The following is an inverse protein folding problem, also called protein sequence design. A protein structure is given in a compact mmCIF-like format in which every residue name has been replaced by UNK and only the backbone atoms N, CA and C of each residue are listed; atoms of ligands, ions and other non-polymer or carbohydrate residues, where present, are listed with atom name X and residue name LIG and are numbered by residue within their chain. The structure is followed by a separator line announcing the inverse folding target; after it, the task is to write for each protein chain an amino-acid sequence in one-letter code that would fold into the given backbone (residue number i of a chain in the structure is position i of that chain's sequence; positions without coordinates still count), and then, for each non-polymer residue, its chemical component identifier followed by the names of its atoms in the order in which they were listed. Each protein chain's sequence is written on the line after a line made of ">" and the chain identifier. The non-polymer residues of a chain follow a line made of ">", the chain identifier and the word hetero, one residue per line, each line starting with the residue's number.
data_IF_799971582977
#
_entry.id   IF_799971582977
#
_cell.length_a   1.000
_cell.length_b   1.000
_cell.length_c   1.000
_cell.angle_alpha   90.00
_cell.angle_beta   90.00
_cell.angle_gamma   90.00
#
_symmetry.space_group_name_H-M   'P 1'
#
loop_
_entity.id
_entity.type
_entity.pdbx_description
1 polymer ?
#
# COMPACT_ATOMS: atom_id res chain seq x y z
N UNK A 1 1.84 -28.01 -4.28
CA UNK A 1 2.39 -27.31 -3.60
C UNK A 1 3.32 -26.11 -4.87
N UNK A 2 2.57 -24.91 -5.09
CA UNK A 2 2.63 -24.61 -6.59
C UNK A 2 3.36 -23.30 -5.73
N UNK A 3 4.49 -23.26 -6.22
CA UNK A 3 5.83 -22.43 -6.07
C UNK A 3 5.60 -21.36 -6.76
N UNK A 4 4.23 -20.59 -6.26
CA UNK A 4 3.91 -19.26 -7.47
C UNK A 4 5.32 -18.71 -7.16
N UNK A 5 5.91 -18.55 -8.75
CA UNK A 5 7.29 -17.72 -9.39
C UNK A 5 6.88 -16.56 -8.71
N UNK A 6 7.66 -15.94 -7.86
CA UNK A 6 7.59 -14.48 -7.00
C UNK A 6 8.50 -13.77 -8.02
N UNK A 7 7.27 -13.71 -9.16
CA UNK A 7 7.68 -12.45 -10.32
C UNK A 7 7.30 -11.15 -8.95
N UNK A 8 8.89 -10.30 -9.46
CA UNK A 8 9.14 -9.43 -8.59
C UNK A 8 8.56 -8.62 -10.24
N UNK A 9 6.91 -7.80 -9.23
CA UNK A 9 5.98 -6.56 -9.83
C UNK A 9 6.45 -5.67 -9.69
N UNK A 10 6.16 -5.10 -11.55
CA UNK A 10 6.64 -3.95 -11.91
C UNK A 10 6.74 -2.86 -11.01
N UNK A 11 7.97 -1.57 -10.55
CA UNK A 11 7.47 -1.04 -10.10
C UNK A 11 6.00 0.22 -10.11
N UNK A 12 5.33 0.05 -11.21
CA UNK A 12 4.57 0.95 -11.60
C UNK A 12 2.93 0.02 -10.66
N UNK A 13 2.75 -1.30 -10.64
CA UNK A 13 1.92 -1.70 -9.91
C UNK A 13 2.21 -1.79 -8.23
N UNK A 14 3.46 -2.07 -8.19
CA UNK A 14 3.76 -1.63 -6.49
C UNK A 14 3.53 -0.36 -5.89
N UNK A 15 3.52 0.48 -6.82
CA UNK A 15 3.01 2.41 -6.50
C UNK A 15 1.63 2.11 -6.60
N UNK A 16 0.40 1.66 -7.42
CA UNK A 16 -0.74 1.66 -7.52
C UNK A 16 -1.63 0.94 -6.87
N UNK A 17 -0.74 -0.45 -6.08
CA UNK A 17 -1.29 -0.96 -4.77
C UNK A 17 -1.25 0.17 -3.63
N UNK A 18 0.12 0.99 -3.44
CA UNK A 18 0.65 1.54 -2.68
C UNK A 18 -0.61 2.49 -2.40
N UNK A 19 -0.98 3.39 -3.87
CA UNK A 19 -1.99 4.15 -3.83
C UNK A 19 -3.23 3.86 -2.89
N UNK A 20 -3.65 2.14 -3.25
CA UNK A 20 -4.94 2.16 -3.19
C UNK A 20 -5.01 1.56 -1.32
N UNK A 21 -3.77 0.84 -0.72
CA UNK A 21 -3.49 0.92 0.60
C UNK A 21 -3.75 2.26 1.93
N UNK A 22 -3.23 3.20 0.75
CA UNK A 22 -3.00 4.60 1.10
C UNK A 22 -4.43 5.12 1.16
N UNK A 23 -5.17 5.34 0.41
CA UNK A 23 -7.00 5.48 0.35
C UNK A 23 -7.39 4.99 1.86
N UNK A 24 -7.19 3.67 1.49
CA UNK A 24 -7.86 2.50 2.40
C UNK A 24 -7.30 2.91 4.14
N UNK A 25 -6.65 4.40 4.40
CA UNK A 25 -6.29 4.80 5.42
C UNK A 25 -7.37 5.96 6.15
N UNK A 26 -7.92 6.55 4.99
CA UNK A 26 -8.35 8.19 4.47
C UNK A 26 -9.82 7.55 4.76
N UNK A 27 -10.44 7.16 3.92
CA UNK A 27 -11.61 6.48 3.58
C UNK A 27 -12.28 5.64 4.96
N UNK A 28 -13.33 6.64 5.26
CA UNK A 28 -13.95 5.59 6.56
C UNK A 28 -14.73 4.42 5.83
N UNK A 29 -14.68 3.14 7.03
CA UNK A 29 -15.16 1.99 6.41
C UNK A 29 -14.39 1.26 5.44
N UNK A 30 -13.51 1.70 5.00
CA UNK A 30 -12.10 0.92 4.74
C UNK A 30 -11.27 0.25 5.12
N UNK A 31 -11.21 -0.67 5.16
CA UNK A 31 -9.80 -1.14 5.85
C UNK A 31 -8.45 -1.50 4.78
N UNK A 32 -7.20 -0.38 5.05
CA UNK A 32 -5.93 -0.26 4.42
C UNK A 32 -5.48 -1.41 4.30
N UNK A 33 -5.48 -2.68 5.49
CA UNK A 33 -4.53 -3.65 6.14
C UNK A 33 -5.45 -4.90 5.58
N UNK A 34 -6.96 -4.50 4.98
CA UNK A 34 -7.20 -5.87 4.61
C UNK A 34 -6.76 -5.58 2.86
N UNK A 35 -6.99 -4.44 2.33
CA UNK A 35 -6.35 -4.40 0.93
C UNK A 35 -5.25 -4.72 0.62
N UNK A 36 -3.98 -4.54 1.73
CA UNK A 36 -2.42 -5.66 1.92
C UNK A 36 -2.88 -6.64 1.74
N UNK A 37 -3.50 -7.25 2.61
CA UNK A 37 -3.86 -8.52 2.25
C UNK A 37 -4.54 -9.26 0.90
N UNK A 38 -5.40 -8.79 0.05
CA UNK A 38 -5.93 -8.86 -0.95
C UNK A 38 -4.87 -8.93 -2.27
N UNK A 39 -3.57 -7.57 -1.81
CA UNK A 39 -2.89 -7.11 -3.24
C UNK A 39 -1.48 -8.43 -2.40
N UNK A 40 -1.59 -8.80 -1.68
CA UNK A 40 -0.04 -10.02 -1.47
C UNK A 40 0.80 -9.69 -0.50
N UNK A 41 0.37 -8.38 0.03
CA UNK A 41 1.93 -7.27 0.64
C UNK A 41 1.53 -7.65 1.95
N UNK A 42 0.75 -8.08 2.52
CA UNK A 42 0.62 -8.26 3.95
C UNK A 42 1.71 -9.52 4.19
N UNK A 43 1.43 -10.27 3.91
CA UNK A 43 2.55 -11.47 3.95
C UNK A 43 3.84 -11.27 3.69
N UNK A 44 4.34 -10.46 2.89
CA UNK A 44 5.63 -10.03 2.48
C UNK A 44 6.07 -9.33 4.31
N UNK A 45 5.08 -8.41 4.49
CA UNK A 45 5.06 -7.51 5.37
C UNK A 45 5.33 -8.39 6.77
N UNK A 46 4.27 -8.96 7.05
CA UNK A 46 4.77 -10.21 8.20
C UNK A 46 5.82 -11.25 8.26
N UNK A 47 6.46 -11.62 7.23
CA UNK A 47 7.48 -12.34 6.52
C UNK A 47 8.74 -11.34 6.80
N UNK A 48 9.16 -10.38 6.45
CA UNK A 48 9.91 -9.53 6.88
C UNK A 48 9.61 -8.84 7.88
N UNK A 49 8.61 -8.53 8.67
CA UNK A 49 8.42 -8.20 10.29
C UNK A 49 8.71 -9.39 11.33
N UNK A 50 8.86 -10.72 10.65
CA UNK A 50 9.16 -12.12 11.80
C UNK A 50 11.12 -12.14 11.57
N UNK A 51 11.23 -11.72 10.13
CA UNK A 51 13.18 -12.03 10.16
C UNK A 51 13.65 -10.52 9.49
N UNK A 52 13.65 -9.34 10.58
CA UNK A 52 14.36 -7.91 9.95
C UNK A 52 15.64 -8.23 9.73
N UNK A 53 16.25 -9.45 10.21
CA UNK A 53 17.98 -9.51 9.43
C UNK A 53 18.16 -10.11 8.22
N UNK A 54 17.44 -10.71 7.59
CA UNK A 54 17.18 -11.49 6.91
C UNK A 54 16.62 -10.30 5.72
N UNK A 55 17.58 -10.34 4.10
CA UNK A 55 17.32 -9.66 3.48
C UNK A 55 16.97 -8.09 3.64
N UNK A 56 17.13 -7.64 4.53
CA UNK A 56 16.85 -6.14 5.15
C UNK A 56 16.63 -5.52 3.42
N UNK A 57 17.69 -4.95 3.29
CA UNK A 57 17.80 -4.42 2.02
C UNK A 57 16.74 -4.68 0.79
N UNK A 58 16.55 -5.71 0.81
CA UNK A 58 15.85 -6.40 -0.91
C UNK A 58 14.21 -5.92 -0.30
N UNK A 59 13.94 -5.87 1.04
CA UNK A 59 12.61 -6.07 1.54
C UNK A 59 12.78 -4.64 1.59
N UNK A 60 12.98 -3.78 2.02
CA UNK A 60 13.01 -2.16 1.98
C UNK A 60 12.83 -1.75 0.73
N UNK A 61 13.82 -2.23 -0.65
CA UNK A 61 13.87 -1.73 -1.73
C UNK A 61 12.47 -2.49 -2.24
N UNK A 62 11.66 -3.00 -1.73
CA UNK A 62 10.61 -3.85 -2.03
C UNK A 62 9.47 -3.16 -1.89
N UNK A 63 9.40 -2.09 -0.36
CA UNK A 63 8.41 -1.20 -0.04
C UNK A 63 8.24 0.14 -0.21
N UNK A 64 9.70 0.26 -0.97
CA UNK A 64 9.94 2.12 -1.25
C UNK A 64 8.81 2.20 -2.37
N UNK A 65 8.25 2.06 -3.45
CA UNK A 65 7.07 2.17 -4.13
C UNK A 65 6.13 2.38 -3.83
N UNK A 66 5.88 0.97 -2.66
CA UNK A 66 4.60 1.03 -1.99
C UNK A 66 4.12 1.90 -0.87
N UNK A 67 5.33 2.48 -0.17
CA UNK A 67 4.96 3.58 0.81
C UNK A 67 5.24 4.82 -0.40
N UNK A 68 5.95 4.89 -1.30
CA UNK A 68 5.73 6.37 -1.97
C UNK A 68 3.85 6.37 -2.92
N UNK A 69 3.41 5.11 -3.44
CA UNK A 69 1.97 5.16 -3.50
C UNK A 69 1.19 5.16 -2.53
N UNK A 70 1.48 4.76 -1.31
CA UNK A 70 0.71 4.77 -0.33
C UNK A 70 0.18 6.81 0.69
N UNK A 71 1.88 7.21 0.51
CA UNK A 71 1.64 8.56 0.53
C UNK A 71 0.96 9.44 -0.36
N UNK A 72 1.12 9.09 -1.52
CA UNK A 72 0.61 9.67 -2.59
C UNK A 72 -0.91 9.53 -2.82
N UNK A 73 -1.18 8.58 -2.43
CA UNK A 73 -2.89 8.26 -1.90
C UNK A 73 -3.29 8.79 -1.07
N UNK A 74 -3.10 8.51 0.30
CA UNK A 74 -3.42 10.07 1.41
C UNK A 74 -3.46 11.25 1.26
N UNK A 75 -2.19 11.70 -0.04
CA UNK A 75 -2.35 13.01 -0.04
C UNK A 75 -3.46 13.21 -0.83
N UNK A 76 -3.46 12.42 -2.23
CA UNK A 76 -4.77 12.32 -3.14
C UNK A 76 -5.83 12.75 -2.43
N UNK A 77 -6.41 11.99 -1.76
CA UNK A 77 -7.40 11.48 -0.92
C UNK A 77 -7.92 12.61 0.26
N UNK A 78 -6.70 13.18 0.68
CA UNK A 78 -7.00 14.34 1.44
C UNK A 78 -7.52 15.19 1.17
N UNK A 79 -7.00 15.72 -0.01
CA UNK A 79 -7.18 16.95 -0.88
C UNK A 79 -8.80 16.39 -1.71
N UNK A 80 -8.87 15.20 -1.98
CA UNK A 80 -10.33 15.01 -2.41
C UNK A 80 -11.16 14.92 -1.75
N UNK A 81 -11.42 14.96 -0.30
CA UNK A 81 -12.11 14.75 0.90
C UNK A 81 -12.68 16.46 1.57
N UNK A 82 -10.95 17.06 1.67
CA UNK A 82 -10.82 18.39 1.73
C UNK A 82 -12.40 19.45 0.69
N UNK A 83 -11.93 19.09 -0.69
CA UNK A 83 -12.61 19.89 -2.05
C UNK A 83 -14.01 19.17 -1.54
N UNK A 84 -14.36 17.78 -1.67
CA UNK A 84 -15.64 17.49 -1.15
C UNK A 84 -16.50 18.40 0.07
N UNK A 85 -15.48 18.11 1.02
CA UNK A 85 -15.98 19.11 1.90
C UNK A 85 -16.48 20.34 1.74
N UNK A 86 -15.72 21.32 1.07
CA UNK A 86 -15.59 22.90 0.73
C UNK A 86 -16.45 22.98 0.03
N UNK A 87 -16.86 21.45 -0.69
CA UNK A 87 -18.16 22.16 -1.94
C UNK A 87 -19.69 21.73 -1.75
N UNK A 88 -19.45 20.63 -0.72
CA UNK A 88 -21.44 20.35 -0.30
C UNK A 88 -21.47 20.55 1.05
N UNK A 89 -20.83 21.00 1.97
CA UNK A 89 -20.73 21.43 3.32
C UNK A 89 -21.78 22.88 3.35
N UNK A 90 -21.98 23.12 2.53
CA UNK A 90 -23.61 24.07 1.98
C UNK A 90 -24.81 23.53 2.85
#
# INVERSE_FOLDING_TARGET
>A
MEHQEEKQQPFLYRFLVGILIGSGFIVPGVSGGALAAIFGIYERIIGFLANLTKNFKENVLYFIPVGLGALFGIVLFSFGVSYLLANYAT
#
